data_IF_897496888686
#
_entry.id   IF_897496888686
#
_cell.length_a   1.000
_cell.length_b   1.000
_cell.length_c   1.000
_cell.angle_alpha   90.00
_cell.angle_beta   90.00
_cell.angle_gamma   90.00
#
_symmetry.space_group_name_H-M   'P 1'
#
loop_
_entity.id
_entity.type
_entity.pdbx_description
1 polymer ?
#
# COMPACT_ATOMS: atom_id res chain seq x y z
N UNK A 1 78.46 -35.10 58.05
CA UNK A 1 78.17 -35.69 56.62
C UNK A 1 77.06 -34.20 56.26
N UNK A 2 77.52 -34.00 55.46
CA UNK A 2 77.02 -31.86 55.01
C UNK A 2 76.01 -32.06 54.02
N UNK A 3 76.30 -33.26 53.06
CA UNK A 3 75.08 -33.36 51.84
C UNK A 3 73.99 -33.28 51.75
N UNK A 4 73.22 -33.65 52.87
CA UNK A 4 71.77 -33.94 53.07
C UNK A 4 71.06 -32.48 52.74
N UNK A 5 71.78 -31.40 54.31
CA UNK A 5 71.13 -30.15 54.44
C UNK A 5 71.06 -29.47 52.61
N UNK A 6 72.58 -29.36 52.02
CA UNK A 6 72.38 -28.58 50.67
C UNK A 6 71.33 -29.05 49.72
N UNK A 7 71.00 -30.70 49.70
CA UNK A 7 70.01 -31.12 48.66
C UNK A 7 68.53 -30.58 48.87
N UNK A 8 68.58 -30.52 50.51
CA UNK A 8 67.21 -29.75 51.03
C UNK A 8 67.35 -28.54 50.88
N UNK A 9 67.98 -27.53 51.81
CA UNK A 9 67.86 -25.99 50.97
C UNK A 9 67.31 -26.07 48.98
N UNK A 10 68.00 -26.62 48.12
CA UNK A 10 67.84 -26.84 47.14
C UNK A 10 66.38 -27.17 46.35
N UNK A 11 65.87 -27.83 47.04
CA UNK A 11 64.72 -28.69 46.79
C UNK A 11 63.12 -27.59 47.30
N UNK A 12 63.68 -26.74 48.75
CA UNK A 12 63.14 -25.81 48.87
C UNK A 12 62.85 -24.58 48.23
N UNK A 13 63.96 -24.59 47.84
CA UNK A 13 64.36 -23.72 46.57
C UNK A 13 63.48 -23.39 45.27
N UNK A 14 63.34 -24.48 44.69
CA UNK A 14 62.86 -25.17 43.92
C UNK A 14 61.17 -25.19 43.76
N UNK A 15 60.80 -25.76 45.39
CA UNK A 15 59.22 -25.98 45.72
C UNK A 15 59.52 -23.94 45.48
N UNK A 16 60.34 -22.87 46.29
CA UNK A 16 59.69 -21.86 46.37
C UNK A 16 59.85 -21.46 44.92
N UNK A 17 60.03 -21.40 43.74
CA UNK A 17 60.39 -21.30 42.68
C UNK A 17 58.54 -21.53 41.59
N UNK A 18 58.64 -22.85 42.60
CA UNK A 18 57.77 -23.44 41.46
C UNK A 18 56.25 -22.58 42.60
N UNK A 19 56.02 -22.49 43.38
CA UNK A 19 55.19 -22.08 44.09
C UNK A 19 55.09 -20.18 43.33
N UNK A 20 56.17 -19.42 43.21
CA UNK A 20 55.79 -18.54 43.20
C UNK A 20 55.19 -18.49 41.42
N UNK A 21 56.13 -19.02 39.84
CA UNK A 21 55.48 -19.55 39.31
C UNK A 21 54.02 -19.89 38.79
N UNK A 22 53.63 -20.48 39.62
CA UNK A 22 52.30 -20.96 39.73
C UNK A 22 51.75 -20.02 40.10
N UNK A 23 51.62 -18.95 40.81
CA UNK A 23 51.62 -17.70 41.45
C UNK A 23 51.31 -16.98 40.33
N UNK A 24 52.19 -16.35 39.68
CA UNK A 24 52.64 -15.73 38.59
C UNK A 24 51.61 -15.72 37.63
N UNK A 25 51.53 -17.12 36.90
CA UNK A 25 50.87 -17.95 35.89
C UNK A 25 48.90 -17.62 36.32
N UNK A 26 49.04 -17.95 37.92
CA UNK A 26 47.29 -17.63 38.07
C UNK A 26 47.16 -16.07 38.30
N UNK A 27 48.20 -15.52 38.70
CA UNK A 27 47.95 -13.76 38.20
C UNK A 27 47.95 -13.70 36.99
N UNK A 28 48.82 -13.75 35.90
CA UNK A 28 48.28 -13.39 34.45
C UNK A 28 47.18 -13.84 33.75
N UNK A 29 46.47 -15.21 34.20
CA UNK A 29 45.46 -15.35 33.91
C UNK A 29 44.05 -14.84 34.77
N UNK A 30 44.00 -14.69 35.45
CA UNK A 30 43.38 -13.66 36.30
C UNK A 30 43.10 -12.20 35.39
N UNK A 31 44.31 -12.01 35.15
CA UNK A 31 44.33 -10.51 34.45
C UNK A 31 43.94 -10.28 33.10
N UNK A 32 44.04 -11.55 32.27
CA UNK A 32 44.15 -11.95 30.95
C UNK A 32 42.00 -11.97 31.24
N UNK A 33 41.66 -12.87 32.03
CA UNK A 33 40.42 -12.99 32.44
C UNK A 33 39.76 -11.56 32.92
N UNK A 34 40.23 -10.60 33.34
CA UNK A 34 39.88 -9.21 33.85
C UNK A 34 39.39 -8.64 32.74
N UNK A 35 40.51 -8.36 31.67
CA UNK A 35 40.76 -7.77 30.77
C UNK A 35 39.78 -8.40 29.63
N UNK A 36 39.51 -10.03 29.12
CA UNK A 36 38.46 -10.20 28.44
C UNK A 36 36.95 -9.86 29.18
N UNK A 37 36.96 -9.78 30.22
CA UNK A 37 35.26 -9.49 30.86
C UNK A 37 35.75 -7.57 31.11
N UNK A 38 36.54 -7.25 30.99
CA UNK A 38 36.03 -5.32 30.19
C UNK A 38 35.81 -5.83 29.08
N UNK A 39 36.29 -5.77 27.91
CA UNK A 39 35.66 -5.62 26.97
C UNK A 39 34.35 -6.38 26.61
N UNK A 40 33.99 -7.24 26.75
CA UNK A 40 32.89 -8.06 27.27
C UNK A 40 31.44 -6.96 27.88
N UNK A 41 32.23 -6.33 28.81
CA UNK A 41 31.19 -5.48 29.71
C UNK A 41 31.10 -4.40 29.33
N UNK A 42 32.00 -3.41 28.38
CA UNK A 42 31.86 -2.16 27.36
C UNK A 42 30.97 -2.84 26.39
N UNK A 43 31.08 -3.48 25.59
CA UNK A 43 30.27 -4.20 24.49
C UNK A 43 28.72 -4.46 25.13
N UNK A 44 28.70 -4.64 26.38
CA UNK A 44 26.93 -5.59 26.91
C UNK A 44 26.59 -4.00 27.12
N UNK A 45 27.04 -3.07 27.91
CA UNK A 45 26.72 -1.78 28.77
C UNK A 45 26.31 -1.17 27.42
N UNK A 46 26.80 -1.05 25.81
CA UNK A 46 26.53 -0.20 25.10
C UNK A 46 25.34 -1.13 24.78
N UNK A 47 25.04 -2.17 24.16
CA UNK A 47 24.04 -3.06 23.66
C UNK A 47 22.73 -2.91 24.64
N UNK A 48 22.89 -2.79 26.28
CA UNK A 48 21.79 -2.74 26.65
C UNK A 48 21.21 -0.97 26.83
N UNK A 49 21.85 0.09 26.96
CA UNK A 49 21.50 1.31 26.73
C UNK A 49 20.73 1.71 25.26
N UNK A 50 21.31 0.85 24.61
CA UNK A 50 20.57 0.89 23.16
C UNK A 50 19.26 -0.26 22.76
N UNK A 51 19.31 -0.88 23.65
CA UNK A 51 17.69 -1.34 23.86
C UNK A 51 16.36 -0.93 24.50
N UNK A 52 17.14 -0.17 25.91
CA UNK A 52 16.53 0.92 26.27
C UNK A 52 15.93 1.91 25.41
N UNK A 53 17.04 2.56 24.79
CA UNK A 53 16.47 3.66 23.89
C UNK A 53 15.06 3.20 23.12
N UNK A 54 15.66 2.23 22.72
CA UNK A 54 14.48 1.46 21.73
C UNK A 54 13.25 1.29 22.20
N UNK A 55 13.48 0.66 23.22
CA UNK A 55 12.04 0.25 23.94
C UNK A 55 11.29 1.48 24.08
N UNK A 56 11.87 2.64 24.58
CA UNK A 56 11.24 4.02 25.12
C UNK A 56 10.65 4.48 23.08
N UNK A 57 11.36 4.54 22.49
CA UNK A 57 10.80 5.06 21.75
C UNK A 57 9.83 3.97 21.24
N UNK A 58 9.91 3.06 21.05
CA UNK A 58 8.44 2.11 20.52
C UNK A 58 7.44 2.47 21.42
N UNK A 59 7.88 2.71 22.88
CA UNK A 59 6.24 3.23 23.49
C UNK A 59 5.55 4.78 23.50
N UNK A 60 6.20 5.35 23.12
CA UNK A 60 6.40 7.01 22.47
C UNK A 60 5.78 6.55 21.16
N UNK A 61 5.73 5.89 20.08
CA UNK A 61 5.48 5.31 18.99
C UNK A 61 3.91 4.85 19.29
N UNK A 62 4.02 3.86 20.24
CA UNK A 62 2.61 3.25 20.09
C UNK A 62 1.48 3.95 21.46
N UNK A 63 2.01 5.12 21.88
CA UNK A 63 1.03 6.05 22.49
C UNK A 63 0.29 6.98 21.57
N UNK A 64 1.32 7.14 20.53
CA UNK A 64 0.88 8.22 19.54
C UNK A 64 0.13 7.37 18.63
N UNK A 65 0.30 6.48 18.29
CA UNK A 65 -0.49 5.62 17.33
C UNK A 65 -2.02 5.24 18.19
N UNK A 66 -1.97 5.03 19.63
CA UNK A 66 -3.05 4.77 20.18
C UNK A 66 -4.24 6.23 20.67
N UNK A 67 -3.33 7.72 20.64
CA UNK A 67 -3.81 8.94 20.87
C UNK A 67 -4.51 9.43 19.12
N UNK A 68 -4.11 8.35 18.19
CA UNK A 68 -4.28 8.69 16.44
C UNK A 68 -3.72 9.66 16.15
N UNK A 69 -2.33 10.36 16.91
CA UNK A 69 -1.81 12.11 16.40
C UNK A 69 -1.13 11.32 15.03
N UNK A 70 -0.77 10.14 14.90
CA UNK A 70 0.12 9.75 13.52
C UNK A 70 -0.51 8.92 12.48
N UNK A 71 -1.99 9.22 12.63
CA UNK A 71 -2.56 8.96 11.52
C UNK A 71 -2.64 10.32 10.45
N UNK A 72 -1.51 10.35 9.65
CA UNK A 72 -1.25 10.99 8.63
C UNK A 72 -2.35 11.70 7.98
N UNK A 73 -2.69 12.98 8.52
CA UNK A 73 -3.79 13.99 7.96
C UNK A 73 -2.38 14.50 6.49
N UNK A 74 -1.59 13.85 5.73
CA UNK A 74 -1.02 14.20 4.56
C UNK A 74 -1.18 15.60 4.24
N UNK A 75 -0.11 16.28 4.76
CA UNK A 75 -0.26 17.43 4.43
C UNK A 75 -0.19 17.68 2.51
N UNK A 76 -1.49 18.00 2.05
CA UNK A 76 -1.39 18.72 1.20
C UNK A 76 -1.94 20.45 1.09
N UNK A 77 -0.78 21.37 1.36
CA UNK A 77 -1.04 22.67 1.59
C UNK A 77 -1.99 22.86 0.30
N UNK A 78 -3.49 23.03 0.51
CA UNK A 78 -4.38 24.00 -0.56
C UNK A 78 -5.59 23.69 0.12
N UNK A 79 -5.99 24.97 0.41
CA UNK A 79 -6.84 25.83 0.59
C UNK A 79 -7.83 25.51 1.18
N UNK A 80 -8.26 25.58 2.27
CA UNK A 80 -9.25 25.15 3.56
C UNK A 80 -10.45 25.37 2.64
N UNK A 81 -10.68 24.49 1.74
CA UNK A 81 -12.10 24.55 1.05
C UNK A 81 -12.81 23.49 2.01
N UNK A 82 -14.07 23.87 3.28
CA UNK A 82 -14.53 23.05 3.67
C UNK A 82 -15.71 22.12 2.82
N UNK A 83 -15.05 20.85 1.93
CA UNK A 83 -16.16 19.89 1.29
C UNK A 83 -16.91 19.18 1.66
N UNK A 84 -17.43 18.82 3.15
CA UNK A 84 -18.39 18.41 3.46
C UNK A 84 -19.79 19.81 3.92
N UNK A 85 -19.21 21.03 3.59
CA UNK A 85 -20.27 21.79 3.26
C UNK A 85 -20.73 22.33 1.81
N UNK A 86 -19.83 22.15 1.12
CA UNK A 86 -20.05 22.12 -0.06
C UNK A 86 -20.78 20.95 -0.92
N UNK A 87 -20.46 19.56 -0.58
CA UNK A 87 -21.26 18.53 -0.64
C UNK A 87 -22.41 18.56 -0.60
N UNK A 88 -22.59 18.67 1.01
CA UNK A 88 -24.26 18.95 1.46
C UNK A 88 -25.18 20.01 0.52
N UNK A 89 -24.81 21.14 0.00
CA UNK A 89 -25.28 22.34 -0.95
C UNK A 89 -25.50 22.09 -2.34
N UNK A 90 -24.47 21.08 -2.63
CA UNK A 90 -24.50 20.04 -3.70
C UNK A 90 -25.80 19.02 -4.26
N UNK A 91 -25.72 17.95 -3.27
CA UNK A 91 -26.47 17.41 -2.96
C UNK A 91 -27.90 17.74 -3.14
N UNK A 92 -28.53 18.98 -2.48
CA UNK A 92 -30.11 19.48 -2.67
C UNK A 92 -29.84 20.56 -3.99
N UNK A 93 -29.19 20.66 -4.47
CA UNK A 93 -28.82 21.18 -5.80
C UNK A 93 -29.02 20.51 -7.08
N UNK A 94 -28.70 19.19 -6.89
CA UNK A 94 -28.69 17.96 -7.61
C UNK A 94 -30.25 17.15 -7.63
N UNK A 95 -30.80 17.45 -6.40
CA UNK A 95 -31.90 16.84 -5.96
C UNK A 95 -33.21 17.76 -6.89
N UNK A 96 -32.71 18.90 -6.17
CA UNK A 96 -33.92 20.16 -6.95
C UNK A 96 -34.30 20.10 -8.22
N UNK A 97 -32.78 20.19 -8.94
CA UNK A 97 -32.90 20.07 -10.50
C UNK A 97 -33.28 18.42 -11.05
N UNK A 98 -33.08 17.43 -10.35
CA UNK A 98 -33.56 16.05 -10.09
C UNK A 98 -35.13 16.28 -10.75
N UNK A 99 -35.88 16.77 -9.65
CA UNK A 99 -37.31 16.89 -9.20
C UNK A 99 -37.61 18.13 -10.13
N UNK A 100 -37.04 18.76 -10.38
CA UNK A 100 -38.10 19.93 -11.77
C UNK A 100 -37.80 19.18 -12.94
N UNK A 101 -36.70 18.02 -13.36
CA UNK A 101 -36.56 17.02 -14.41
C UNK A 101 -37.95 16.50 -14.45
N UNK A 102 -37.78 15.65 -13.36
CA UNK A 102 -38.93 14.42 -13.13
C UNK A 102 -40.34 15.10 -13.28
N UNK A 103 -40.29 16.50 -12.59
CA UNK A 103 -41.77 17.28 -13.06
C UNK A 103 -42.16 17.74 -14.86
N UNK A 104 -40.96 18.50 -14.91
CA UNK A 104 -41.30 18.73 -16.29
C UNK A 104 -41.38 17.23 -17.67
N UNK A 105 -41.18 16.21 -17.58
CA UNK A 105 -40.82 15.13 -18.09
C UNK A 105 -42.38 14.52 -17.81
N UNK A 106 -42.90 14.32 -16.10
CA UNK A 106 -44.29 13.84 -16.22
C UNK A 106 -45.58 15.02 -17.03
N UNK A 107 -44.91 16.34 -17.17
CA UNK A 107 -45.96 17.43 -17.92
C UNK A 107 -45.66 16.95 -19.24
N UNK A 108 -44.71 16.77 -19.72
CA UNK A 108 -44.87 16.53 -21.26
C UNK A 108 -45.02 15.08 -21.63
N UNK A 109 -44.89 14.01 -20.69
CA UNK A 109 -45.25 12.81 -20.74
C UNK A 109 -47.46 12.47 -19.87
N UNK A 110 -47.77 13.44 -20.68
CA UNK A 110 -49.27 13.86 -19.91
C UNK A 110 -49.91 13.70 -21.47
N UNK A 111 -49.32 12.87 -22.66
CA UNK A 111 -49.10 12.20 -23.61
C UNK A 111 -49.73 10.53 -23.23
N UNK A 112 -50.95 10.73 -23.06
CA UNK A 112 -52.04 9.53 -23.29
C UNK A 112 -50.81 7.98 -23.32
N UNK A 113 -50.95 7.16 -22.12
CA UNK A 113 -50.79 5.63 -21.73
C UNK A 113 -50.89 4.76 -22.42
N UNK A 114 -52.06 5.09 -23.50
CA UNK A 114 -52.43 3.98 -24.70
C UNK A 114 -51.48 4.00 -25.54
N UNK A 115 -50.44 4.91 -25.99
CA UNK A 115 -49.28 4.79 -26.84
C UNK A 115 -47.76 4.13 -26.59
N UNK A 116 -47.58 4.12 -25.38
CA UNK A 116 -46.60 3.28 -24.94
C UNK A 116 -46.41 2.05 -24.77
N UNK A 117 -47.55 0.98 -25.04
CA UNK A 117 -47.51 -0.26 -25.24
C UNK A 117 -46.96 -0.64 -26.68
N UNK A 118 -47.41 0.45 -27.70
CA UNK A 118 -46.82 -0.02 -28.85
C UNK A 118 -45.70 0.81 -29.11
N UNK A 119 -44.91 1.72 -28.23
CA UNK A 119 -43.81 2.16 -28.26
C UNK A 119 -42.89 1.28 -27.78
N UNK A 120 -43.20 0.62 -26.50
CA UNK A 120 -42.15 -0.91 -26.41
C UNK A 120 -41.79 -1.65 -27.35
N UNK A 121 -42.91 -2.09 -28.37
CA UNK A 121 -42.80 -3.03 -29.60
C UNK A 121 -41.57 -2.69 -29.90
N UNK A 122 -41.41 -1.05 -30.54
CA UNK A 122 -40.86 -0.08 -31.10
C UNK A 122 -39.27 0.51 -30.42
N UNK A 123 -39.32 -0.28 -28.66
CA UNK A 123 -38.15 0.24 -28.54
C UNK A 123 -37.08 -0.79 -28.31
N UNK A 124 -37.67 -2.15 -28.29
CA UNK A 124 -36.67 -3.28 -28.88
C UNK A 124 -36.15 -4.00 -29.46
N UNK A 125 -36.98 -2.41 -30.78
CA UNK A 125 -36.15 -2.41 -32.07
C UNK A 125 -35.32 -1.57 -32.12
N UNK A 126 -35.07 -0.04 -31.64
CA UNK A 126 -34.77 1.51 -31.57
C UNK A 126 -33.37 1.04 -31.09
N UNK A 127 -33.22 0.23 -30.03
CA UNK A 127 -31.66 0.54 -29.17
C UNK A 127 -30.54 -0.68 -29.42
N UNK A 128 -31.09 -1.62 -30.42
CA UNK A 128 -30.26 -2.55 -31.35
C UNK A 128 -29.42 -1.93 -32.03
N UNK A 129 -28.26 -1.81 -31.53
CA UNK A 129 -27.13 -1.42 -32.21
C UNK A 129 -26.51 -0.36 -31.54
N UNK A 130 -26.54 0.84 -30.73
CA UNK A 130 -25.75 1.67 -30.05
C UNK A 130 -24.33 1.41 -29.79
N UNK A 131 -23.11 2.07 -30.32
CA UNK A 131 -21.93 1.27 -30.18
C UNK A 131 -21.24 2.41 -28.57
N UNK A 132 -20.89 1.86 -27.89
CA UNK A 132 -20.42 2.05 -26.77
C UNK A 132 -19.06 2.02 -26.44
N UNK A 133 -18.35 2.97 -25.90
CA UNK A 133 -16.36 3.06 -25.91
C UNK A 133 -16.04 2.66 -24.71
N UNK A 134 -15.83 1.98 -24.44
CA UNK A 134 -14.59 1.89 -23.15
C UNK A 134 -13.09 2.09 -23.55
N UNK A 135 -12.20 2.43 -22.56
CA UNK A 135 -10.57 2.37 -22.38
C UNK A 135 -10.05 1.55 -21.41
N UNK A 136 -9.51 0.35 -21.98
CA UNK A 136 -9.41 -0.67 -21.19
C UNK A 136 -7.90 -0.42 -20.91
N UNK A 137 -7.05 -0.68 -19.79
CA UNK A 137 -5.75 -0.19 -19.73
C UNK A 137 -4.89 -1.77 -19.52
N UNK A 138 -5.57 -2.90 -19.43
CA UNK A 138 -4.82 -3.95 -19.46
C UNK A 138 -5.85 -5.33 -19.13
N UNK A 139 -5.24 -6.11 -19.71
CA UNK A 139 -5.87 -7.65 -19.69
C UNK A 139 -5.17 -8.50 -19.35
N UNK A 140 -5.13 -8.94 -17.54
CA UNK A 140 -3.54 -9.10 -16.75
C UNK A 140 -4.43 -10.50 -16.54
N UNK A 141 -3.31 -11.79 -16.99
CA UNK A 141 -3.72 -13.48 -16.65
C UNK A 141 -3.47 -13.39 -14.99
N UNK A 142 -4.77 -14.37 -14.36
CA UNK A 142 -4.68 -14.50 -13.18
C UNK A 142 -3.51 -14.36 -12.50
N UNK A 143 -2.70 -15.20 -12.60
CA UNK A 143 -1.65 -15.39 -12.11
C UNK A 143 -0.32 -13.95 -11.55
N UNK A 144 -0.67 -12.75 -12.82
CA UNK A 144 -0.54 -11.95 -12.36
C UNK A 144 -1.16 -10.76 -11.22
N UNK A 145 -1.40 -11.15 -9.79
CA UNK A 145 -2.55 -10.30 -9.37
C UNK A 145 -1.99 -8.42 -9.59
N UNK A 146 -2.67 -7.59 -9.99
CA UNK A 146 -2.10 -6.46 -10.32
C UNK A 146 -2.47 -5.51 -9.40
N UNK A 147 -1.59 -5.05 -8.32
CA UNK A 147 -1.43 -4.58 -7.50
C UNK A 147 -2.52 -3.31 -7.48
N UNK A 148 -3.19 -3.36 -8.36
CA UNK A 148 -4.24 -2.06 -9.29
C UNK A 148 -4.88 -2.09 -7.85
N UNK A 149 -5.37 -1.02 -6.62
CA UNK A 149 -5.86 -1.16 -5.72
C UNK A 149 -7.24 -0.44 -6.32
N UNK A 150 -8.59 -1.11 -5.80
CA UNK A 150 -9.91 -1.07 -6.55
C UNK A 150 -10.27 0.39 -6.12
N UNK A 151 -9.40 1.43 -5.52
CA UNK A 151 -9.38 2.82 -4.99
C UNK A 151 -8.93 3.75 -5.99
N UNK A 152 -7.51 3.56 -6.46
CA UNK A 152 -6.60 3.80 -7.52
C UNK A 152 -7.23 4.76 -8.77
N UNK A 153 -8.09 4.00 -9.16
CA UNK A 153 -8.63 4.11 -10.45
C UNK A 153 -10.55 3.69 -10.76
N UNK A 154 -11.23 4.46 -10.95
CA UNK A 154 -12.32 4.21 -11.34
C UNK A 154 -13.01 3.25 -12.17
N UNK A 155 -13.33 2.20 -12.26
CA UNK A 155 -13.13 1.20 -13.68
C UNK A 155 -14.13 -0.18 -13.43
N UNK A 156 -14.66 -0.30 -14.20
CA UNK A 156 -15.77 -1.54 -14.89
C UNK A 156 -14.63 -2.63 -14.48
N UNK A 157 -15.18 -3.84 -13.74
CA UNK A 157 -14.16 -4.83 -13.86
C UNK A 157 -15.22 -6.38 -14.27
N UNK A 158 -14.03 -7.14 -15.56
CA UNK A 158 -14.44 -8.63 -15.53
C UNK A 158 -13.45 -9.21 -15.87
N UNK A 159 -14.21 -10.32 -14.92
CA UNK A 159 -13.23 -11.61 -14.88
C UNK A 159 -13.97 -12.28 -16.28
N UNK A 160 -13.24 -12.69 -17.22
CA UNK A 160 -14.00 -13.65 -18.64
C UNK A 160 -12.41 -13.90 -18.73
N UNK A 161 -12.78 -15.48 -18.76
CA UNK A 161 -11.76 -16.90 -19.15
C UNK A 161 -10.77 -16.72 -19.18
N UNK A 162 -10.50 -16.29 -17.89
CA UNK A 162 -9.16 -16.66 -17.14
C UNK A 162 -8.31 -14.85 -16.89
N UNK A 163 -8.98 -13.79 -17.90
CA UNK A 163 -7.80 -12.72 -17.79
C UNK A 163 -9.09 -11.85 -16.58
N UNK A 164 -7.80 -10.95 -15.88
CA UNK A 164 -8.56 -9.62 -14.89
C UNK A 164 -8.51 -8.36 -16.35
N UNK A 165 -9.85 -7.94 -17.15
CA UNK A 165 -9.83 -6.74 -17.90
C UNK A 165 -10.07 -5.64 -16.74
N UNK A 166 -9.40 -4.72 -17.08
CA UNK A 166 -9.51 -3.26 -16.07
C UNK A 166 -9.88 -2.36 -17.40
N UNK A 167 -11.14 -1.84 -17.03
CA UNK A 167 -11.84 -0.79 -17.97
C UNK A 167 -12.06 0.65 -17.50
N UNK A 168 -11.69 1.49 -17.77
CA UNK A 168 -11.90 2.95 -17.35
C UNK A 168 -13.66 3.51 -18.33
N UNK A 169 -14.39 3.98 -17.86
CA UNK A 169 -15.39 4.90 -18.62
C UNK A 169 -16.21 3.93 -19.69
N UNK A 170 -17.48 4.47 -19.56
CA UNK A 170 -18.48 4.26 -20.75
C UNK A 170 -18.54 5.64 -21.46
N UNK A 171 -18.53 5.64 -22.58
CA UNK A 171 -18.20 6.91 -23.80
C UNK A 171 -19.16 6.59 -24.98
N UNK A 172 -20.06 7.30 -24.68
CA UNK A 172 -21.06 7.56 -26.57
C UNK A 172 -20.18 7.75 -27.79
N UNK A 173 -19.39 8.57 -27.68
CA UNK A 173 -18.43 8.76 -28.69
C UNK A 173 -16.96 8.45 -28.79
N UNK A 174 -16.43 7.95 -29.68
CA UNK A 174 -14.76 7.44 -29.93
C UNK A 174 -13.74 8.70 -29.56
N UNK A 175 -13.99 10.24 -29.85
CA UNK A 175 -13.44 11.09 -29.54
C UNK A 175 -13.28 11.05 -27.76
N UNK A 176 -14.30 11.14 -27.30
CA UNK A 176 -14.13 11.08 -25.81
C UNK A 176 -13.24 10.10 -25.07
N UNK A 177 -13.20 8.37 -25.70
CA UNK A 177 -12.64 7.45 -25.55
C UNK A 177 -11.06 8.10 -25.94
N UNK A 178 -11.01 8.49 -27.14
CA UNK A 178 -9.62 8.82 -27.32
C UNK A 178 -9.02 9.70 -26.56
N UNK A 179 -9.54 10.25 -26.14
CA UNK A 179 -9.05 11.82 -25.04
C UNK A 179 -8.59 10.73 -24.00
N UNK A 180 -9.08 9.97 -23.45
CA UNK A 180 -9.11 9.81 -21.98
C UNK A 180 -7.98 9.00 -22.38
N UNK A 181 -8.07 7.64 -23.11
CA UNK A 181 -6.76 6.82 -23.46
C UNK A 181 -5.31 7.82 -23.53
N UNK A 182 -5.73 8.80 -24.91
CA UNK A 182 -4.28 9.59 -24.52
C UNK A 182 -3.59 10.07 -22.86
N UNK A 183 -4.22 10.69 -22.26
CA UNK A 183 -4.40 11.25 -21.01
C UNK A 183 -3.74 9.99 -19.76
N UNK A 184 -4.10 8.49 -20.08
CA UNK A 184 -3.50 7.38 -19.33
C UNK A 184 -2.69 7.15 -20.06
N UNK A 185 -2.08 7.04 -21.37
CA UNK A 185 -0.88 6.52 -21.85
C UNK A 185 0.37 8.18 -21.37
N UNK A 186 -0.13 9.10 -21.27
CA UNK A 186 0.71 10.20 -20.44
C UNK A 186 0.82 9.38 -19.24
N UNK A 187 0.57 9.32 -18.17
CA UNK A 187 -0.22 8.80 -17.23
C UNK A 187 0.79 7.52 -16.74
N UNK A 188 1.90 6.75 -17.69
CA UNK A 188 2.05 5.76 -17.91
C UNK A 188 1.27 4.42 -18.20
N UNK A 189 0.07 4.20 -18.23
CA UNK A 189 -0.90 3.38 -19.49
C UNK A 189 -0.19 3.02 -21.04
N UNK A 190 0.81 2.38 -21.42
CA UNK A 190 1.63 2.68 -22.58
C UNK A 190 0.33 1.90 -23.26
N UNK A 191 0.04 0.27 -23.23
CA UNK A 191 -0.51 -0.63 -23.55
C UNK A 191 -2.16 -0.27 -23.47
N UNK A 192 -2.82 0.98 -23.05
CA UNK A 192 -3.98 1.55 -22.78
C UNK A 192 -4.91 1.66 -24.20
N UNK A 193 -5.87 0.97 -24.61
CA UNK A 193 -6.90 0.74 -26.18
C UNK A 193 -8.34 0.96 -26.10
N UNK A 194 -8.70 1.41 -27.08
CA UNK A 194 -10.36 1.73 -26.78
C UNK A 194 -11.27 0.57 -27.22
N UNK A 195 -12.06 0.02 -26.91
CA UNK A 195 -13.31 -1.03 -27.07
C UNK A 195 -14.52 -0.73 -27.56
N UNK A 196 -14.80 -0.67 -28.34
CA UNK A 196 -16.37 -0.68 -28.99
C UNK A 196 -17.03 -1.70 -28.53
N UNK A 197 -18.49 -1.45 -27.87
CA UNK A 197 -19.33 -2.58 -27.69
C UNK A 197 -20.58 -2.18 -28.40
N UNK A 198 -21.26 -2.48 -29.08
CA UNK A 198 -22.37 -2.90 -28.86
C UNK A 198 -23.69 -4.67 -28.53
N UNK A 199 -24.32 -4.16 -27.90
CA UNK A 199 -25.12 -4.70 -27.28
C UNK A 199 -24.54 -5.85 -26.10
N UNK A 200 -23.93 -5.51 -25.48
CA UNK A 200 -23.07 -6.25 -24.75
C UNK A 200 -21.37 -7.20 -25.43
N UNK A 201 -21.45 -6.79 -26.73
CA UNK A 201 -20.45 -7.66 -27.67
C UNK A 201 -19.93 -6.66 -27.90
N UNK A 202 -18.79 -6.83 -27.77
CA UNK A 202 -17.23 -6.57 -28.40
C UNK A 202 -17.34 -6.08 -30.19
N UNK A 203 -17.09 -4.97 -30.78
CA UNK A 203 -17.09 -5.04 -31.86
C UNK A 203 -15.96 -4.68 -32.50
N UNK A 204 -15.53 -3.75 -31.75
CA UNK A 204 -13.85 -2.96 -32.73
C UNK A 204 -12.65 -2.53 -31.58
N UNK A 205 -11.16 -3.15 -31.92
CA UNK A 205 -10.17 -2.45 -30.90
C UNK A 205 -10.03 -1.08 -31.73
N UNK A 206 -9.80 -0.05 -30.91
CA UNK A 206 -9.16 1.24 -31.47
C UNK A 206 -8.52 1.89 -30.99
N UNK A 207 -7.09 1.58 -31.74
CA UNK A 207 -6.11 2.33 -31.25
C UNK A 207 -5.73 3.68 -31.04
#
# INVERSE_FOLDING_TARGET
MPFIEEAKYQSMQEDLENALNKSNKAEREFNALNEEMKHQKEKARTTTVLLLIFLVLACVIAYLLYNGTLNGKGNNDNANLNVTAIRAKEERRVVDSLKKMNKSFRSSSALNGATIGKATGKLNSGNKGKVVYSVQIGSFSKNKYPMLSKRMIPGIYAESDGYFKYSIGLFASLNEAKALQKELRTLGFDDAFVASYRDGKRLKIHE
#
